data_IF_564629957380
#
_entry.id   IF_564629957380
#
_cell.length_a   1.000
_cell.length_b   1.000
_cell.length_c   1.000
_cell.angle_alpha   90.00
_cell.angle_beta   90.00
_cell.angle_gamma   90.00
#
_symmetry.space_group_name_H-M   'P 1'
#
loop_
_entity.id
_entity.type
_entity.pdbx_description
1 polymer ?
#
# COMPACT_ATOMS: atom_id res chain seq x y z
N UNK A 1 13.88 -11.27 -5.24
CA UNK A 1 15.67 -12.08 -5.13
C UNK A 1 16.19 -12.77 -4.28
N UNK A 2 17.18 -13.41 -4.54
CA UNK A 2 17.90 -13.52 -3.66
C UNK A 2 18.72 -12.36 -2.87
N UNK A 3 19.99 -13.16 -1.76
CA UNK A 3 20.23 -12.09 -1.18
C UNK A 3 21.76 -11.79 -2.13
N UNK A 4 22.30 -13.27 -3.03
CA UNK A 4 23.79 -12.82 -3.49
C UNK A 4 23.34 -11.79 -4.93
N UNK A 5 21.96 -11.92 -6.13
CA UNK A 5 21.40 -11.37 -6.81
C UNK A 5 21.43 -9.99 -6.12
N UNK A 6 21.18 -9.25 -5.16
CA UNK A 6 20.78 -8.27 -4.15
C UNK A 6 21.75 -7.28 -4.61
N UNK A 7 22.48 -8.33 -4.00
CA UNK A 7 23.84 -7.18 -3.52
C UNK A 7 24.58 -7.23 -4.68
N UNK A 8 24.75 -8.03 -5.67
CA UNK A 8 25.57 -7.73 -6.70
C UNK A 8 24.72 -6.43 -7.77
N UNK A 9 23.32 -6.33 -7.72
CA UNK A 9 22.26 -5.67 -8.15
C UNK A 9 22.60 -4.26 -7.64
N UNK A 10 22.57 -3.73 -6.33
CA UNK A 10 22.62 -2.63 -5.33
C UNK A 10 23.78 -2.43 -5.34
N UNK A 11 24.90 -2.70 -5.74
CA UNK A 11 26.39 -2.32 -6.00
C UNK A 11 26.56 -2.02 -7.51
N UNK A 12 25.87 -2.34 -8.67
CA UNK A 12 25.65 -2.37 -10.13
C UNK A 12 24.98 -0.78 -10.07
N UNK A 13 23.73 -0.89 -9.37
CA UNK A 13 22.87 0.58 -8.89
C UNK A 13 23.84 1.61 -8.43
N UNK A 14 24.68 1.43 -7.43
CA UNK A 14 25.57 2.48 -6.96
C UNK A 14 26.05 2.68 -7.58
N UNK A 15 27.00 1.99 -8.74
CA UNK A 15 27.70 2.46 -9.76
C UNK A 15 27.08 3.35 -11.06
N UNK A 16 25.70 3.47 -10.86
CA UNK A 16 24.54 3.73 -12.03
C UNK A 16 24.73 3.05 -13.45
N UNK A 17 24.61 1.87 -13.19
CA UNK A 17 24.36 0.49 -14.04
C UNK A 17 22.61 0.77 -14.50
N UNK A 18 22.06 1.09 -15.36
CA UNK A 18 20.72 1.01 -16.05
C UNK A 18 19.81 -0.54 -16.13
N UNK A 19 20.78 -1.64 -16.20
CA UNK A 19 20.12 -3.06 -15.92
C UNK A 19 19.55 -3.03 -14.18
N UNK A 20 20.75 -2.48 -13.63
CA UNK A 20 20.44 -2.69 -12.09
C UNK A 20 19.51 -2.07 -11.51
N UNK A 21 19.63 -1.23 -11.94
CA UNK A 21 17.77 0.27 -11.53
C UNK A 21 16.79 -0.61 -12.46
N UNK A 22 16.81 -0.99 -13.81
CA UNK A 22 15.60 -2.07 -14.44
C UNK A 22 15.42 -3.10 -13.56
N UNK A 23 16.09 -3.70 -13.17
CA UNK A 23 15.64 -4.91 -12.25
C UNK A 23 15.39 -4.78 -10.83
N UNK A 24 15.35 -3.98 -9.83
CA UNK A 24 14.85 -3.31 -8.56
C UNK A 24 13.64 -2.35 -9.06
N UNK A 25 13.75 -2.07 -10.23
CA UNK A 25 12.40 -1.25 -10.34
C UNK A 25 11.04 -2.54 -10.38
N UNK A 26 11.36 -3.12 -11.74
CA UNK A 26 10.51 -4.48 -12.36
C UNK A 26 10.11 -5.19 -10.73
N UNK A 27 11.35 -5.31 -9.69
CA UNK A 27 11.02 -6.23 -8.96
C UNK A 27 9.51 -5.69 -7.40
N UNK A 28 9.72 -4.23 -7.69
CA UNK A 28 9.18 -3.61 -6.92
C UNK A 28 8.31 -2.42 -6.78
N UNK A 29 8.15 -1.99 -8.39
CA UNK A 29 7.21 -1.13 -8.72
C UNK A 29 5.98 -1.40 -8.66
N UNK A 30 5.70 -2.53 -9.08
CA UNK A 30 4.09 -3.19 -9.01
C UNK A 30 3.54 -3.40 -7.44
N UNK A 31 4.28 -4.07 -6.59
CA UNK A 31 3.47 -3.90 -5.27
C UNK A 31 3.76 -2.76 -4.60
N UNK A 32 4.82 -1.58 -5.12
CA UNK A 32 4.53 0.11 -4.39
C UNK A 32 3.52 0.78 -4.84
N UNK A 33 3.76 0.75 -6.34
CA UNK A 33 1.88 0.77 -6.97
C UNK A 33 1.12 0.73 -6.38
N UNK A 34 0.67 -0.45 -5.61
CA UNK A 34 -0.26 -1.47 -5.19
C UNK A 34 -0.92 -0.45 -4.17
N UNK A 35 0.16 -0.34 -3.30
CA UNK A 35 0.23 -0.32 -1.70
C UNK A 35 -0.30 1.46 -2.16
N UNK A 36 0.32 2.72 -2.98
CA UNK A 36 0.12 3.98 -3.23
C UNK A 36 -1.44 4.05 -3.96
N UNK A 37 -2.25 3.43 -4.15
CA UNK A 37 -3.30 3.22 -4.92
C UNK A 37 -4.22 2.88 -3.38
N UNK A 38 -3.58 1.58 -3.12
CA UNK A 38 -5.04 1.18 -2.39
C UNK A 38 -4.69 2.36 -0.85
N UNK A 39 -4.19 3.16 -0.58
CA UNK A 39 -3.46 3.97 0.07
C UNK A 39 -4.56 5.58 -0.47
N UNK A 40 -5.03 5.15 -1.49
CA UNK A 40 -5.96 6.72 -2.14
C UNK A 40 -5.08 7.70 -2.29
N UNK A 41 -3.84 7.29 -2.95
CA UNK A 41 -2.64 8.43 -4.09
C UNK A 41 -3.72 9.18 -5.00
N UNK A 42 -3.35 10.08 -5.02
CA UNK A 42 -4.32 10.76 -6.58
C UNK A 42 -3.95 10.51 -7.42
N UNK A 43 -2.36 10.97 -7.46
CA UNK A 43 -1.29 10.30 -8.80
C UNK A 43 -0.43 9.23 -8.31
N UNK A 44 -0.76 8.33 -8.46
CA UNK A 44 0.03 6.94 -7.38
C UNK A 44 0.99 6.75 -8.35
N UNK A 45 1.02 6.97 -10.17
CA UNK A 45 2.47 6.68 -11.01
C UNK A 45 3.25 8.03 -10.66
N UNK A 46 3.14 9.55 -10.62
CA UNK A 46 4.03 10.49 -10.47
C UNK A 46 4.35 9.77 -8.95
N UNK A 47 3.36 9.77 -7.96
CA UNK A 47 4.22 9.48 -6.85
C UNK A 47 5.24 8.51 -6.77
N UNK A 48 5.07 7.26 -7.49
CA UNK A 48 5.42 6.22 -7.36
C UNK A 48 6.95 6.54 -7.98
N UNK A 49 7.14 7.59 -9.24
CA UNK A 49 8.39 8.07 -9.97
C UNK A 49 9.13 8.89 -9.03
N UNK A 50 8.72 9.70 -7.97
CA UNK A 50 9.37 10.37 -6.79
C UNK A 50 9.79 9.81 -5.59
N UNK A 51 9.11 8.70 -5.32
CA UNK A 51 9.66 7.79 -4.70
C UNK A 51 10.80 6.62 -5.03
N UNK A 52 10.61 6.37 -6.32
CA UNK A 52 12.48 5.78 -6.66
C UNK A 52 12.94 6.73 -7.32
N UNK A 53 13.03 8.23 -7.64
CA UNK A 53 14.25 9.14 -7.33
C UNK A 53 14.60 9.09 -6.84
N UNK A 54 13.64 9.28 -4.96
CA UNK A 54 14.22 9.55 -3.77
C UNK A 54 15.22 8.15 -3.58
N UNK A 55 14.72 7.15 -3.75
CA UNK A 55 15.24 6.03 -3.67
C UNK A 55 17.03 5.78 -4.38
N UNK A 56 16.93 6.27 -5.71
CA UNK A 56 17.93 6.41 -6.68
C UNK A 56 19.09 6.83 -5.85
N UNK A 57 18.66 8.54 -5.34
CA UNK A 57 19.32 9.10 -4.87
C UNK A 57 20.27 8.38 -3.81
N UNK A 58 19.81 8.15 -2.79
CA UNK A 58 20.10 7.32 -1.82
C UNK A 58 21.04 6.10 -1.09
N UNK A 59 20.61 5.52 -2.83
CA UNK A 59 20.95 4.14 -2.43
C UNK A 59 22.36 3.65 -2.45
N UNK A 60 23.12 4.43 -2.83
CA UNK A 60 24.92 4.34 -2.45
C UNK A 60 25.02 4.76 -1.14
N UNK A 61 24.26 4.80 -0.12
CA UNK A 61 24.24 4.77 0.82
C UNK A 61 23.63 3.83 1.98
N UNK A 62 23.29 3.10 0.99
CA UNK A 62 21.84 2.06 2.05
C UNK A 62 22.80 0.86 2.46
N UNK A 63 22.52 0.61 3.33
CA UNK A 63 23.44 -1.02 3.88
C UNK A 63 21.98 -2.20 5.02
N UNK A 64 22.32 -3.36 4.32
CA UNK A 64 21.24 -4.29 4.27
C UNK A 64 20.93 -5.75 3.59
N UNK A 65 20.18 -6.05 3.94
CA UNK A 65 19.78 -7.42 2.98
C UNK A 65 18.88 -6.53 2.45
N UNK A 66 18.42 -7.47 0.95
CA UNK A 66 16.56 -7.23 0.07
C UNK A 66 15.59 -6.81 1.06
N UNK A 67 15.48 -7.53 2.16
CA UNK A 67 13.94 -7.40 3.28
C UNK A 67 14.33 -6.19 4.05
N UNK A 68 15.27 -5.78 4.13
CA UNK A 68 15.83 -4.49 4.72
C UNK A 68 15.39 -3.16 3.67
N UNK A 69 15.94 -3.49 2.44
CA UNK A 69 15.98 -2.38 0.94
C UNK A 69 14.67 -2.49 0.57
N UNK A 70 13.84 -3.48 0.27
CA UNK A 70 12.11 -3.21 0.35
C UNK A 70 11.00 -3.02 1.56
N UNK A 71 11.71 -2.81 3.04
CA UNK A 71 11.06 -2.10 3.97
C UNK A 71 11.34 -0.65 3.98
N UNK A 72 13.04 -0.51 3.21
CA UNK A 72 13.25 1.28 3.30
C UNK A 72 12.61 1.70 1.65
N UNK A 73 12.17 1.18 1.12
CA UNK A 73 11.37 1.66 0.06
C UNK A 73 10.27 2.35 -0.15
N UNK A 74 9.09 1.14 0.80
CA UNK A 74 8.41 1.42 1.29
C UNK A 74 7.84 2.27 2.26
N UNK A 75 9.11 2.36 3.32
CA UNK A 75 9.18 3.71 4.32
C UNK A 75 9.35 5.28 3.52
N UNK A 76 9.88 5.05 2.33
CA UNK A 76 9.81 6.21 1.24
C UNK A 76 8.61 6.57 1.12
N UNK A 77 7.68 5.46 0.71
CA UNK A 77 6.91 5.58 -0.25
C UNK A 77 5.66 6.07 0.81
N UNK A 78 5.79 5.69 1.80
CA UNK A 78 4.77 5.81 2.82
C UNK A 78 4.56 7.36 3.60
N UNK A 79 5.76 8.16 3.84
CA UNK A 79 6.48 9.28 3.81
C UNK A 79 5.98 10.66 2.50
N UNK A 80 6.30 10.12 1.62
CA UNK A 80 5.66 10.61 0.27
C UNK A 80 4.21 10.93 0.47
N UNK A 81 3.55 9.55 0.30
CA UNK A 81 2.46 9.86 0.54
C UNK A 81 1.54 11.08 1.57
N UNK A 82 2.41 10.33 2.70
CA UNK A 82 1.73 11.55 4.28
C UNK A 82 2.18 12.56 3.98
N UNK A 83 3.32 12.98 3.24
CA UNK A 83 3.21 14.66 3.01
C UNK A 83 2.45 14.97 1.90
N UNK A 84 1.84 14.40 0.48
CA UNK A 84 1.56 14.79 -0.59
C UNK A 84 -0.17 14.84 0.17
N UNK A 85 -0.58 13.64 0.95
CA UNK A 85 -1.77 14.32 2.16
C UNK A 85 -1.95 15.59 2.54
N UNK A 86 -0.56 15.96 3.17
CA UNK A 86 -0.69 17.27 4.05
C UNK A 86 -0.46 18.65 3.40
N UNK A 87 0.34 18.44 2.46
CA UNK A 87 0.09 19.50 1.25
C UNK A 87 -1.21 19.91 0.83
N UNK A 88 -1.53 18.78 0.07
CA UNK A 88 -3.55 19.15 0.19
C UNK A 88 -4.43 19.39 0.91
N UNK A 89 -3.95 19.33 2.10
CA UNK A 89 -4.33 19.34 3.42
C UNK A 89 -4.60 21.15 3.49
N UNK A 90 -3.15 21.32 3.36
CA UNK A 90 -2.70 23.21 3.60
C UNK A 90 -3.16 23.90 2.31
N UNK A 91 -3.28 23.41 1.06
CA UNK A 91 -4.38 23.74 0.11
C UNK A 91 -5.28 23.09 -0.48
N UNK A 92 -6.58 23.76 -0.08
CA UNK A 92 -8.18 23.32 -0.30
C UNK A 92 -7.98 23.27 -1.83
N UNK A 93 -8.16 22.71 -2.59
CA UNK A 93 -8.48 22.81 -3.93
C UNK A 93 -9.93 23.49 -3.97
N UNK A 94 -10.66 24.68 -4.54
CA UNK A 94 -11.67 25.26 -4.73
C UNK A 94 -12.18 23.74 -5.48
N UNK A 95 -14.10 23.63 -4.62
CA UNK A 95 -14.58 22.15 -4.92
C UNK A 95 -14.73 22.68 -6.82
N UNK A 96 -14.36 22.07 -7.70
CA UNK A 96 -14.08 22.14 -8.99
C UNK A 96 -14.02 21.37 -9.81
N UNK A 97 -13.16 20.19 -9.15
CA UNK A 97 -12.03 19.37 -9.99
C UNK A 97 -12.35 17.54 -9.20
N UNK A 98 -13.47 17.62 -9.19
CA UNK A 98 -13.05 15.74 -8.77
C UNK A 98 -12.27 15.29 -9.47
N UNK A 99 -11.12 15.08 -9.35
CA UNK A 99 -10.43 13.85 -10.26
C UNK A 99 -10.82 12.71 -10.76
N UNK A 100 -11.47 12.55 -11.76
CA UNK A 100 -11.66 11.58 -12.28
C UNK A 100 -10.49 10.15 -12.31
N UNK A 101 -10.77 8.97 -11.57
CA UNK A 101 -9.81 8.27 -10.89
C UNK A 101 -9.63 7.98 -12.40
N UNK A 102 -8.51 7.93 -12.68
CA UNK A 102 -7.99 8.02 -14.00
C UNK A 102 -8.27 6.38 -14.33
N UNK A 103 -9.49 5.94 -15.50
CA UNK A 103 -9.80 4.71 -15.60
C UNK A 103 -8.41 4.13 -16.64
N UNK A 104 -7.73 3.39 -16.38
CA UNK A 104 -6.23 3.59 -17.76
C UNK A 104 -7.14 1.97 -18.55
N UNK A 105 -7.04 2.93 -19.54
CA UNK A 105 -7.61 2.08 -21.09
C UNK A 105 -6.91 0.64 -20.78
N UNK A 106 -7.29 -0.12 -20.79
CA UNK A 106 -7.32 -1.66 -21.02
C UNK A 106 -8.10 -2.74 -21.24
N UNK A 107 -8.89 -3.58 -22.24
CA UNK A 107 -9.90 -4.04 -22.52
C UNK A 107 -9.73 -5.19 -22.94
N UNK A 108 -8.86 -5.94 -22.01
CA UNK A 108 -9.17 -7.38 -21.78
C UNK A 108 -10.16 -7.55 -20.33
N UNK A 109 -11.03 -8.58 -20.26
CA UNK A 109 -11.56 -9.59 -19.63
C UNK A 109 -10.80 -9.85 -17.94
N UNK A 110 -9.40 -10.24 -18.10
CA UNK A 110 -8.57 -10.31 -17.38
C UNK A 110 -8.27 -8.83 -16.79
N UNK A 111 -8.10 -7.92 -17.55
CA UNK A 111 -8.10 -6.61 -16.61
C UNK A 111 -9.25 -6.07 -16.15
N UNK A 112 -10.83 -6.23 -16.45
CA UNK A 112 -11.60 -6.40 -15.95
C UNK A 112 -12.17 -7.05 -14.79
N UNK A 113 -12.07 -7.87 -14.72
CA UNK A 113 -11.79 -9.46 -13.38
C UNK A 113 -10.84 -8.67 -12.48
N UNK A 114 -9.84 -8.02 -12.67
CA UNK A 114 -8.93 -7.77 -11.65
C UNK A 114 -9.31 -6.07 -11.04
N UNK A 115 -9.78 -5.64 -12.01
CA UNK A 115 -10.25 -4.49 -11.52
C UNK A 115 -11.53 -4.69 -10.36
N UNK A 116 -12.39 -5.62 -10.53
CA UNK A 116 -13.37 -5.72 -9.75
C UNK A 116 -13.05 -6.69 -8.64
N UNK A 117 -11.96 -7.18 -8.59
CA UNK A 117 -11.32 -7.80 -7.38
C UNK A 117 -10.73 -6.80 -6.41
N UNK A 118 -10.11 -5.72 -7.35
CA UNK A 118 -9.28 -4.80 -7.05
C UNK A 118 -10.45 -3.47 -6.32
N UNK A 119 -11.89 -3.51 -6.61
CA UNK A 119 -12.83 -2.85 -6.14
C UNK A 119 -12.73 -3.29 -4.96
N UNK A 120 -13.23 -4.92 -4.51
CA UNK A 120 -13.64 -5.49 -3.20
C UNK A 120 -12.46 -5.42 -2.53
N UNK A 121 -11.62 -4.92 -2.54
CA UNK A 121 -9.91 -5.13 -1.69
C UNK A 121 -10.35 -3.82 -1.65
N UNK A 122 -10.42 -2.56 -2.41
CA UNK A 122 -10.51 -1.01 -1.71
C UNK A 122 -11.67 -1.03 -1.32
N UNK A 123 -13.18 -1.43 -1.30
CA UNK A 123 -13.79 -1.35 -0.28
C UNK A 123 -13.39 -2.01 1.30
N UNK A 124 -12.98 -3.19 1.10
CA UNK A 124 -12.80 -3.68 2.26
C UNK A 124 -11.68 -2.82 3.36
N UNK A 125 -10.72 -2.61 2.25
CA UNK A 125 -9.52 -1.31 2.79
C UNK A 125 -10.60 -0.43 3.83
N UNK A 126 -11.64 0.22 3.21
CA UNK A 126 -12.27 1.55 3.52
C UNK A 126 -12.76 1.77 5.17
N UNK A 127 -13.65 -0.19 5.34
CA UNK A 127 -14.00 -0.16 7.14
C UNK A 127 -13.03 -0.22 7.99
N UNK A 128 -11.67 -0.01 7.46
CA UNK A 128 -10.72 0.62 8.29
C UNK A 128 -10.23 1.59 8.94
N UNK A 129 -9.70 2.21 10.37
CA UNK A 129 -9.36 3.25 10.24
C UNK A 129 -7.96 3.30 9.49
N UNK A 130 -7.38 4.60 8.89
CA UNK A 130 -6.56 4.85 8.56
C UNK A 130 -4.98 4.44 8.72
N UNK A 131 -4.62 4.27 10.64
CA UNK A 131 -3.74 3.57 11.22
C UNK A 131 -3.87 2.25 11.28
N UNK A 132 -5.21 1.49 10.54
CA UNK A 132 -5.24 -0.29 10.64
C UNK A 132 -4.95 -0.24 9.38
N UNK A 133 -5.20 0.01 8.42
CA UNK A 133 -5.09 0.26 6.93
C UNK A 133 -3.42 0.44 6.66
N UNK A 134 -3.13 1.50 7.22
CA UNK A 134 -1.43 2.13 7.15
C UNK A 134 -0.83 0.48 7.36
N UNK A 135 -0.67 -0.06 8.55
CA UNK A 135 -0.30 -0.78 9.30
C UNK A 135 -0.56 -2.39 8.65
N UNK A 136 -1.57 -2.79 8.20
CA UNK A 136 -2.24 -3.89 7.61
C UNK A 136 -0.86 -3.91 5.73
N UNK A 137 -1.66 -2.79 5.07
CA UNK A 137 -0.51 -2.63 3.90
C UNK A 137 0.81 -3.01 3.81
N UNK A 138 1.37 -2.43 5.10
CA UNK A 138 2.98 -2.28 5.01
C UNK A 138 3.30 -3.34 5.85
N UNK A 139 2.41 -4.30 6.69
CA UNK A 139 3.07 -5.57 6.73
C UNK A 139 2.27 -6.51 5.68
N UNK A 140 1.08 -6.80 4.96
CA UNK A 140 1.05 -7.48 3.91
C UNK A 140 1.97 -7.45 2.48
N UNK A 141 1.66 -5.76 2.02
CA UNK A 141 2.14 -5.49 0.71
C UNK A 141 3.22 -4.94 1.08
N UNK A 142 3.82 -4.57 1.84
CA UNK A 142 5.22 -4.23 2.27
C UNK A 142 6.24 -5.42 2.53
N UNK A 143 5.98 -6.14 2.94
CA UNK A 143 6.27 -7.39 3.74
C UNK A 143 7.42 -7.11 4.73
N UNK A 144 6.86 -5.92 5.38
CA UNK A 144 7.65 -5.34 6.64
C UNK A 144 7.58 -6.20 8.03
N UNK A 145 8.58 -6.00 8.82
CA UNK A 145 8.83 -6.30 10.23
C UNK A 145 7.25 -5.75 10.91
N UNK A 146 7.03 -6.14 11.97
CA UNK A 146 6.56 -5.35 13.17
C UNK A 146 7.00 -3.98 13.27
N UNK A 147 8.78 -4.21 14.07
CA UNK A 147 9.40 -3.19 14.33
C UNK A 147 10.16 -1.75 13.12
N UNK A 148 10.14 -2.56 11.61
CA UNK A 148 10.19 -1.50 10.58
C UNK A 148 9.04 -0.67 10.64
N UNK A 149 7.36 -1.31 10.49
CA UNK A 149 5.84 -0.64 10.49
C UNK A 149 6.29 0.34 11.65
N UNK A 150 6.43 -0.21 12.86
CA UNK A 150 6.42 0.91 14.11
C UNK A 150 7.66 2.27 13.58
N UNK A 151 8.66 1.85 13.27
CA UNK A 151 9.63 2.92 12.87
C UNK A 151 8.91 3.88 11.61
N UNK A 152 8.36 3.17 10.73
CA UNK A 152 8.23 4.41 9.58
C UNK A 152 6.64 4.54 9.99
N UNK A 153 5.88 4.21 10.73
CA UNK A 153 4.62 4.94 11.23
C UNK A 153 4.93 5.77 12.63
N UNK A 154 5.99 5.78 13.12
CA UNK A 154 6.12 6.45 14.47
C UNK A 154 5.34 5.97 15.45
N UNK A 155 5.39 5.06 16.07
CA UNK A 155 4.38 4.16 16.87
C UNK A 155 5.11 3.10 17.60
N UNK A 156 4.95 2.69 18.92
CA UNK A 156 5.58 1.30 19.48
C UNK A 156 5.14 0.38 18.67
N UNK A 157 6.00 -0.92 18.87
CA UNK A 157 5.68 -2.32 18.35
C UNK A 157 4.86 -2.62 18.94
N UNK A 158 4.13 -2.92 20.54
CA UNK A 158 2.79 -2.93 20.55
C UNK A 158 1.46 -2.21 20.16
N UNK A 159 1.91 -1.44 19.91
CA UNK A 159 0.64 -0.44 19.29
C UNK A 159 0.36 -0.70 18.07
N UNK A 160 1.42 -1.28 16.97
CA UNK A 160 1.61 -2.12 15.83
C UNK A 160 0.48 -3.37 15.73
N UNK A 161 1.01 -3.53 16.41
CA UNK A 161 0.36 -5.34 16.72
C UNK A 161 -0.74 -5.26 17.17
N UNK A 162 -1.20 -4.42 18.06
CA UNK A 162 -2.57 -3.87 18.24
C UNK A 162 -3.48 -3.82 17.10
N UNK A 163 -3.07 -2.53 16.25
CA UNK A 163 -3.76 -2.15 15.32
C UNK A 163 -3.99 -3.15 13.95
N UNK A 164 -3.11 -4.22 13.66
CA UNK A 164 -3.41 -5.19 12.95
C UNK A 164 -4.08 -5.99 13.50
N UNK A 165 -4.03 -6.84 14.87
CA UNK A 165 -5.16 -7.21 15.12
C UNK A 165 -6.62 -6.91 15.31
N UNK A 166 -6.41 -5.59 15.47
CA UNK A 166 -7.72 -5.07 15.33
C UNK A 166 -8.16 -4.57 13.69
N UNK A 167 -7.35 -4.55 12.92
CA UNK A 167 -7.92 -4.44 11.26
C UNK A 167 -8.13 -5.73 10.65
N UNK A 168 -7.59 -6.81 11.59
CA UNK A 168 -8.05 -7.85 10.77
C UNK A 168 -9.16 -8.26 11.70
N UNK A 169 -9.88 -8.14 13.02
CA UNK A 169 -10.77 -8.39 12.96
C UNK A 169 -11.52 -7.52 12.13
N UNK A 170 -12.13 -6.26 12.02
CA UNK A 170 -12.95 -5.34 11.10
C UNK A 170 -12.78 -5.89 9.79
N UNK A 171 -11.97 -6.96 8.93
CA UNK A 171 -11.95 -6.87 7.95
C UNK A 171 -12.64 -8.48 7.96
N UNK A 172 -12.68 -9.43 9.21
CA UNK A 172 -13.22 -10.64 8.81
C UNK A 172 -14.53 -10.16 9.22
N UNK A 173 -14.78 -9.46 10.33
CA UNK A 173 -16.42 -8.80 10.22
C UNK A 173 -16.80 -8.09 8.91
N UNK A 174 -16.52 -7.74 8.14
CA UNK A 174 -17.10 -7.42 6.71
C UNK A 174 -17.02 -8.56 5.66
N UNK A 175 -16.30 -9.39 5.77
CA UNK A 175 -16.24 -10.64 5.39
C UNK A 175 -16.91 -11.54 5.36
N UNK A 176 -17.94 -11.50 6.59
CA UNK A 176 -18.75 -12.40 7.43
C UNK A 176 -20.34 -12.30 7.05
N UNK A 177 -20.92 -12.81 5.80
CA UNK A 177 -22.49 -12.29 5.97
C UNK A 177 -23.41 -12.22 6.76
N UNK A 178 -23.80 -11.00 7.27
CA UNK A 178 -24.69 -11.14 8.11
C UNK A 178 -26.06 -12.25 8.14
N UNK A 179 -26.01 -13.42 8.44
CA UNK A 179 -27.22 -14.19 8.55
C UNK A 179 -28.34 -13.11 9.06
N UNK A 180 -29.54 -13.12 8.56
CA UNK A 180 -30.38 -12.23 8.97
C UNK A 180 -31.37 -13.12 9.59
N UNK A 181 -31.02 -13.00 10.96
CA UNK A 181 -31.80 -13.99 12.16
C UNK A 181 -33.09 -13.24 12.32
N UNK A 182 -34.25 -13.38 11.66
CA UNK A 182 -35.69 -12.81 12.23
C UNK A 182 -36.29 -13.97 10.69
N UNK A 183 -37.05 -14.50 11.32
CA UNK A 183 -38.10 -15.72 11.01
C UNK A 183 -39.12 -14.77 11.48
N UNK A 184 -40.38 -13.74 10.72
CA UNK A 184 -41.77 -13.66 11.51
C UNK A 184 -42.25 -14.81 11.64
N UNK A 185 -42.84 -14.51 13.12
CA UNK A 185 -43.50 -15.47 13.88
C UNK A 185 -44.87 -15.28 13.28
N UNK A 186 -45.43 -15.80 12.31
CA UNK A 186 -47.01 -16.13 11.79
C UNK A 186 -47.69 -16.37 12.94
N UNK A 187 -48.01 -15.27 13.95
CA UNK A 187 -49.26 -15.70 14.79
C UNK A 187 -50.83 -15.68 13.36
N UNK A 188 -51.40 -16.90 13.99
CA UNK A 188 -52.11 -18.08 13.31
C UNK A 188 -53.35 -17.42 14.41
N UNK A 189 -54.22 -16.40 13.95
CA UNK A 189 -55.56 -16.16 14.32
C UNK A 189 -56.83 -16.97 14.08
N UNK A 190 -57.65 -17.17 15.04
CA UNK A 190 -58.71 -18.35 15.18
C UNK A 190 -60.24 -17.47 15.04
#
# INVERSE_FOLDING_TARGET
MDQAEFVAVLEAAGAGADWAWSRLYADLSGPVLGYLRMRGAVEPEDLLGEVFVQVARNTGTFEGDYPAFRSWVFTVAHHRLVDERRYRARRPVEPGEIPEVARGLGDTEAEALARLATGDVVALLETLTPEQRDVLLLRFVGDMSVEDVARTVGRRPGAVKALQRRGLESLRRSLTPVTPTGSPTVTRAR
#
